data_IF_684386763139
#
_entry.id   IF_684386763139
#
_cell.length_a   1.000
_cell.length_b   1.000
_cell.length_c   1.000
_cell.angle_alpha   90.00
_cell.angle_beta   90.00
_cell.angle_gamma   90.00
#
_symmetry.space_group_name_H-M   'P 1'
#
loop_
_entity.id
_entity.type
_entity.pdbx_description
1 polymer ?
#
# COMPACT_ATOMS: atom_id res chain seq x y z
N UNK A 1 -38.60 45.51 -51.31
CA UNK A 1 -37.63 44.83 -50.53
C UNK A 1 -36.39 44.35 -50.68
N UNK A 2 -35.77 45.36 -49.46
CA UNK A 2 -34.45 45.44 -49.81
C UNK A 2 -33.87 45.33 -48.33
N UNK A 3 -34.33 45.24 -46.89
CA UNK A 3 -34.51 44.83 -45.62
C UNK A 3 -34.57 43.88 -44.99
N UNK A 4 -35.21 42.42 -45.56
CA UNK A 4 -34.89 41.49 -44.95
C UNK A 4 -33.76 40.77 -45.08
N UNK A 5 -32.34 41.26 -46.46
CA UNK A 5 -31.70 40.47 -46.75
C UNK A 5 -30.53 41.06 -45.78
N UNK A 6 -30.41 42.53 -45.03
CA UNK A 6 -28.88 42.74 -44.70
C UNK A 6 -29.51 42.01 -42.92
N UNK A 7 -30.79 42.22 -42.41
CA UNK A 7 -30.46 41.29 -41.17
C UNK A 7 -30.20 40.06 -41.07
N UNK A 8 -30.61 38.92 -41.89
CA UNK A 8 -29.80 37.78 -42.42
C UNK A 8 -28.47 37.86 -42.72
N UNK A 9 -27.53 38.54 -43.45
CA UNK A 9 -26.12 38.62 -43.60
C UNK A 9 -25.31 39.49 -42.66
N UNK A 10 -26.39 39.92 -41.44
CA UNK A 10 -25.30 40.48 -39.99
C UNK A 10 -25.77 39.12 -39.06
N UNK A 11 -27.08 37.98 -39.49
CA UNK A 11 -27.37 37.20 -38.39
C UNK A 11 -26.09 36.13 -38.39
N UNK A 12 -25.65 35.73 -40.01
CA UNK A 12 -24.50 34.62 -40.62
C UNK A 12 -23.40 35.23 -39.95
N UNK A 13 -22.90 36.68 -40.10
CA UNK A 13 -21.55 36.92 -39.44
C UNK A 13 -21.53 37.14 -38.54
N UNK A 14 -22.61 37.18 -37.66
CA UNK A 14 -22.39 37.01 -36.02
C UNK A 14 -22.51 35.50 -35.50
N UNK A 15 -22.58 34.80 -36.37
CA UNK A 15 -22.94 33.36 -36.31
C UNK A 15 -21.30 32.34 -36.49
N UNK A 16 -20.80 32.96 -37.78
CA UNK A 16 -19.60 32.89 -38.02
C UNK A 16 -18.61 33.26 -37.08
N UNK A 17 -18.62 34.49 -36.56
CA UNK A 17 -17.70 35.18 -35.88
C UNK A 17 -17.56 34.19 -34.63
N UNK A 18 -18.79 33.72 -34.05
CA UNK A 18 -18.33 32.57 -32.61
C UNK A 18 -18.46 31.20 -33.20
N UNK A 19 -17.76 30.66 -33.84
CA UNK A 19 -16.78 29.74 -34.49
C UNK A 19 -15.41 29.31 -34.45
N UNK A 20 -14.64 30.56 -34.48
CA UNK A 20 -13.35 30.57 -34.94
C UNK A 20 -12.77 30.99 -32.69
N UNK A 21 -13.80 31.12 -32.08
CA UNK A 21 -13.02 30.74 -30.12
C UNK A 21 -12.11 29.41 -30.69
N UNK A 22 -10.73 29.90 -30.58
CA UNK A 22 -9.78 29.01 -30.01
C UNK A 22 -10.09 28.50 -28.85
N UNK A 23 -11.06 27.17 -28.19
CA UNK A 23 -11.21 26.64 -27.32
C UNK A 23 -9.34 26.75 -27.01
N UNK A 24 -8.91 27.21 -26.47
CA UNK A 24 -7.53 27.06 -25.53
C UNK A 24 -7.85 25.59 -24.65
N UNK A 25 -7.78 24.59 -24.76
CA UNK A 25 -7.76 23.62 -23.61
C UNK A 25 -6.27 24.11 -23.20
N UNK A 26 -6.96 24.83 -21.94
CA UNK A 26 -6.25 24.76 -20.84
C UNK A 26 -6.13 23.58 -20.51
N UNK A 27 -4.73 22.67 -20.66
CA UNK A 27 -4.53 21.30 -20.23
C UNK A 27 -4.67 21.89 -18.73
N UNK A 28 -5.40 21.41 -17.81
CA UNK A 28 -5.90 21.40 -16.59
C UNK A 28 -4.26 20.62 -15.91
N UNK A 29 -2.85 20.89 -15.70
CA UNK A 29 -2.03 20.40 -15.20
C UNK A 29 -2.46 19.87 -13.99
N UNK A 30 -3.09 18.75 -13.92
CA UNK A 30 -3.60 17.67 -13.10
C UNK A 30 -2.06 17.79 -12.39
N UNK A 31 -2.14 18.54 -11.59
CA UNK A 31 -0.82 18.45 -10.27
C UNK A 31 -1.31 17.15 -9.47
N UNK A 32 -1.33 15.92 -10.64
CA UNK A 32 -1.44 14.59 -10.15
C UNK A 32 -0.32 14.09 -9.04
N UNK A 33 -0.24 14.36 -7.96
CA UNK A 33 0.52 13.69 -6.55
C UNK A 33 1.58 12.58 -7.26
N UNK A 34 3.15 13.18 -7.70
CA UNK A 34 4.08 12.76 -8.49
C UNK A 34 4.09 11.15 -8.91
N UNK A 35 3.63 10.97 -10.30
CA UNK A 35 3.87 9.73 -10.41
C UNK A 35 5.54 9.40 -10.21
N UNK A 36 6.37 8.59 -9.14
CA UNK A 36 7.47 8.82 -8.73
C UNK A 36 8.23 8.33 -9.38
N UNK A 37 8.09 8.33 -10.76
CA UNK A 37 9.11 7.62 -12.13
C UNK A 37 8.65 8.65 -13.01
N UNK A 38 9.64 8.96 -13.62
CA UNK A 38 9.40 10.04 -14.90
C UNK A 38 9.54 9.44 -16.17
N UNK A 39 10.15 7.99 -16.19
CA UNK A 39 10.00 6.98 -17.93
C UNK A 39 9.32 5.91 -17.66
N UNK A 40 8.53 6.06 -18.52
CA UNK A 40 7.81 4.84 -18.62
C UNK A 40 8.39 3.42 -18.84
N UNK A 41 10.00 3.02 -18.91
CA UNK A 41 10.87 1.81 -18.94
C UNK A 41 11.30 1.78 -17.65
N UNK A 42 11.55 2.01 -16.43
CA UNK A 42 11.61 1.91 -15.78
C UNK A 42 10.85 1.45 -14.84
N UNK A 43 9.74 1.64 -15.44
CA UNK A 43 8.02 1.45 -14.21
C UNK A 43 7.73 0.39 -14.70
N UNK A 44 8.19 -0.29 -15.91
CA UNK A 44 7.96 -1.87 -16.86
C UNK A 44 8.72 -2.80 -15.92
N UNK A 45 10.21 -2.45 -15.89
CA UNK A 45 11.12 -3.29 -15.14
C UNK A 45 11.06 -3.29 -13.51
N UNK A 46 10.39 -2.18 -12.67
CA UNK A 46 10.26 -2.67 -11.26
C UNK A 46 8.66 -3.67 -11.69
N UNK A 47 7.75 -3.41 -12.40
CA UNK A 47 6.44 -3.90 -12.39
C UNK A 47 6.73 -5.66 -12.63
N UNK A 48 7.59 -5.67 -13.60
CA UNK A 48 7.89 -7.24 -13.54
C UNK A 48 8.42 -7.60 -12.91
N UNK A 49 9.93 -6.89 -12.04
CA UNK A 49 10.24 -7.79 -10.69
C UNK A 49 9.57 -7.54 -9.85
N UNK A 50 8.20 -7.18 -9.67
CA UNK A 50 7.30 -7.15 -8.45
C UNK A 50 6.64 -8.64 -8.92
N UNK A 51 6.11 -8.44 -10.00
CA UNK A 51 5.52 -10.16 -10.05
C UNK A 51 5.99 -11.63 -10.30
N UNK A 52 7.54 -11.31 -10.33
CA UNK A 52 8.49 -12.38 -10.06
C UNK A 52 8.47 -12.40 -8.29
N UNK A 53 9.03 -11.09 -8.16
CA UNK A 53 8.68 -11.61 -6.26
C UNK A 53 7.79 -11.66 -5.27
N UNK A 54 6.52 -11.77 -6.09
CA UNK A 54 5.00 -12.09 -5.79
C UNK A 54 5.21 -13.44 -6.05
N UNK A 55 5.66 -14.20 -6.75
CA UNK A 55 5.68 -16.04 -6.99
C UNK A 55 7.04 -16.30 -6.38
N UNK A 56 7.83 -16.07 -5.77
CA UNK A 56 8.93 -16.44 -4.62
C UNK A 56 8.24 -16.26 -3.75
N UNK A 57 7.51 -15.45 -2.96
CA UNK A 57 7.49 -14.81 -1.40
C UNK A 57 6.44 -16.61 -0.87
N UNK A 58 5.83 -17.17 -1.74
CA UNK A 58 4.52 -18.14 -1.62
C UNK A 58 4.79 -18.75 0.05
N UNK A 59 5.54 -19.50 0.03
CA UNK A 59 5.67 -20.10 1.70
C UNK A 59 6.45 -19.81 2.26
N UNK A 60 5.76 -19.21 3.40
CA UNK A 60 6.95 -19.47 4.98
C UNK A 60 7.11 -20.59 5.51
N UNK A 61 8.44 -21.12 5.06
CA UNK A 61 8.84 -22.11 5.65
C UNK A 61 9.98 -22.22 6.46
N UNK A 62 10.18 -22.67 7.39
CA UNK A 62 10.90 -22.86 8.64
C UNK A 62 10.42 -23.12 9.74
N UNK A 63 11.31 -23.72 10.79
CA UNK A 63 11.56 -23.49 11.80
C UNK A 63 11.36 -22.93 12.92
N UNK A 64 11.71 -21.68 12.47
CA UNK A 64 11.44 -20.46 13.67
C UNK A 64 10.20 -19.05 12.48
N UNK A 65 10.15 -18.51 13.30
CA UNK A 65 9.15 -17.60 12.96
C UNK A 65 8.86 -16.30 14.11
N UNK A 66 9.29 -15.24 13.63
CA UNK A 66 9.97 -14.24 14.02
C UNK A 66 8.32 -12.61 13.58
N UNK A 67 7.88 -12.47 13.90
CA UNK A 67 7.50 -11.24 14.02
C UNK A 67 8.08 -9.85 13.85
N UNK A 68 8.26 -9.50 12.65
CA UNK A 68 9.56 -7.86 12.39
C UNK A 68 8.66 -6.92 12.48
N UNK A 69 6.83 -6.76 12.32
CA UNK A 69 6.48 -5.97 12.40
C UNK A 69 4.74 -5.71 11.73
N UNK A 70 4.19 -4.53 12.26
CA UNK A 70 2.66 -4.82 11.66
C UNK A 70 2.72 -2.94 11.09
N UNK A 71 1.85 -3.63 9.94
CA UNK A 71 0.97 -1.77 9.37
C UNK A 71 -0.46 -2.11 9.04
N UNK A 72 -0.76 -1.44 9.80
CA UNK A 72 -2.01 -0.81 9.67
C UNK A 72 -2.84 0.13 9.35
N UNK A 73 -3.29 0.01 8.00
CA UNK A 73 -3.74 1.20 7.09
C UNK A 73 -5.29 1.66 7.85
N UNK A 74 -6.01 3.20 7.97
CA UNK A 74 -6.40 4.03 8.19
C UNK A 74 -8.04 3.08 7.74
N UNK A 75 -8.05 2.22 6.35
CA UNK A 75 -8.99 1.59 6.29
C UNK A 75 -9.32 0.48 6.80
N UNK A 76 -8.96 0.01 7.84
CA UNK A 76 -8.87 -1.34 9.06
C UNK A 76 -7.97 -2.10 8.26
N UNK A 77 -7.43 -2.25 6.97
CA UNK A 77 -6.69 -3.28 6.67
C UNK A 77 -5.46 -3.52 7.20
N UNK A 78 -4.36 -4.63 7.41
CA UNK A 78 -3.52 -4.80 7.88
C UNK A 78 -2.27 -5.29 7.05
N UNK A 79 -1.33 -5.47 7.59
CA UNK A 79 -0.01 -6.50 6.74
C UNK A 79 0.52 -6.87 8.17
N UNK A 80 1.12 -7.97 8.05
CA UNK A 80 1.99 -8.51 9.39
C UNK A 80 2.66 -9.31 8.80
N UNK A 81 4.19 -8.69 8.92
CA UNK A 81 5.89 -9.07 8.10
C UNK A 81 6.29 -10.11 9.22
N UNK A 82 6.42 -11.34 8.87
CA UNK A 82 6.65 -12.32 9.40
C UNK A 82 7.81 -12.99 9.05
N UNK A 83 8.70 -13.05 8.93
CA UNK A 83 10.35 -13.58 8.56
C UNK A 83 10.90 -12.56 7.27
N UNK A 84 10.57 -11.52 7.19
CA UNK A 84 10.84 -10.56 5.90
C UNK A 84 9.96 -10.70 5.48
N UNK A 85 8.83 -11.06 5.32
CA UNK A 85 7.49 -11.89 4.22
C UNK A 85 6.11 -11.04 4.83
N UNK A 86 5.15 -10.20 4.01
CA UNK A 86 4.18 -9.86 4.26
C UNK A 86 3.11 -10.80 3.97
N UNK A 87 2.17 -10.54 4.89
CA UNK A 87 0.89 -10.95 5.03
C UNK A 87 -0.31 -10.32 5.93
N UNK A 88 -0.89 -10.19 4.49
CA UNK A 88 -2.37 -10.22 4.44
C UNK A 88 -3.51 -11.15 5.36
N UNK A 89 -4.13 -10.33 5.61
CA UNK A 89 -5.53 -11.04 6.43
C UNK A 89 -5.79 -12.53 5.68
N UNK A 90 -6.12 -12.25 4.13
CA UNK A 90 -6.35 -13.53 2.99
C UNK A 90 -5.02 -13.88 2.64
N UNK A 91 -4.30 -13.96 2.76
CA UNK A 91 -3.09 -14.45 2.37
C UNK A 91 -2.80 -15.92 2.84
N UNK A 92 -3.50 -16.40 4.02
CA UNK A 92 -3.47 -17.77 4.81
C UNK A 92 -4.09 -18.73 4.36
N UNK A 93 -4.66 -19.16 2.94
CA UNK A 93 -4.53 -19.63 2.27
C UNK A 93 -3.37 -20.04 0.96
N UNK A 94 -2.77 -19.40 1.00
CA UNK A 94 -1.61 -19.43 0.04
C UNK A 94 -0.45 -19.64 0.91
N UNK A 95 -0.04 -19.18 2.31
CA UNK A 95 1.11 -18.90 3.00
C UNK A 95 0.91 -20.20 4.02
N UNK A 96 -0.03 -20.79 4.10
CA UNK A 96 -0.75 -22.24 5.30
C UNK A 96 -0.39 -20.96 6.59
N UNK A 97 -0.47 -19.78 7.05
CA UNK A 97 -0.50 -19.40 8.21
C UNK A 97 -1.57 -17.94 8.52
N UNK A 98 -2.54 -18.07 9.26
CA UNK A 98 -3.62 -17.42 9.84
C UNK A 98 -2.88 -16.32 10.35
N UNK A 99 -3.10 -15.08 10.01
CA UNK A 99 -2.92 -14.19 11.21
C UNK A 99 -3.82 -13.00 11.76
N UNK A 100 -3.89 -13.03 13.04
CA UNK A 100 -4.67 -12.08 13.25
C UNK A 100 -3.95 -10.13 14.49
N UNK A 101 -4.17 -9.58 14.28
CA UNK A 101 -3.92 -8.77 14.92
C UNK A 101 -4.75 -8.29 16.28
N UNK A 102 -4.54 -8.21 17.19
CA UNK A 102 -5.19 -7.73 18.58
C UNK A 102 -5.52 -6.06 18.33
N UNK A 103 -7.07 -5.62 17.87
CA UNK A 103 -7.17 -4.36 17.73
C UNK A 103 -7.09 -3.80 18.59
N UNK A 104 -6.70 -3.63 20.07
CA UNK A 104 -6.53 -3.26 21.17
C UNK A 104 -4.93 -3.16 21.01
N UNK A 105 -4.43 -3.87 20.48
CA UNK A 105 -2.69 -4.24 21.03
C UNK A 105 -2.06 -4.37 19.69
N UNK A 106 -1.66 -3.62 18.53
CA UNK A 106 -0.84 -3.72 17.52
C UNK A 106 0.35 -4.01 17.93
N UNK A 107 0.89 -4.20 19.00
CA UNK A 107 2.82 -4.49 19.21
C UNK A 107 1.99 -6.08 19.22
N UNK A 108 1.20 -7.30 19.34
CA UNK A 108 1.15 -7.99 19.20
C UNK A 108 -0.20 -9.02 18.21
N UNK A 109 0.89 -9.95 17.44
CA UNK A 109 0.11 -10.39 16.38
C UNK A 109 0.02 -11.90 17.33
N UNK A 110 -1.76 -12.75 16.51
CA UNK A 110 -1.85 -14.01 16.95
C UNK A 110 -1.13 -14.87 15.53
N UNK A 111 -0.35 -15.42 15.38
CA UNK A 111 -0.20 -16.62 14.41
C UNK A 111 -0.67 -17.82 14.73
N UNK A 112 -1.10 -18.78 13.51
CA UNK A 112 -1.24 -19.83 13.34
C UNK A 112 -0.71 -20.81 12.35
N UNK A 113 0.16 -21.19 12.11
CA UNK A 113 0.68 -21.71 11.19
C UNK A 113 -0.05 -23.15 11.14
N UNK A 114 -0.71 -23.45 10.02
CA UNK A 114 -1.79 -24.65 9.24
C UNK A 114 -3.02 -24.96 10.71
N UNK A 115 -2.28 -26.13 11.12
CA UNK A 115 -3.19 -26.69 11.88
C UNK A 115 -2.21 -26.45 13.77
N UNK A 116 -1.18 -26.56 14.21
CA UNK A 116 -1.22 -25.85 14.74
C UNK A 116 -1.37 -25.01 16.05
N UNK A 117 -1.35 -25.02 17.23
CA UNK A 117 -1.59 -24.09 18.37
C UNK A 117 -1.31 -22.52 18.18
N UNK A 118 -2.36 -21.89 17.86
CA UNK A 118 -2.16 -20.72 17.34
C UNK A 118 -1.37 -19.60 19.09
N UNK A 119 -0.38 -19.21 18.52
CA UNK A 119 0.70 -18.64 19.34
C UNK A 119 0.81 -16.96 19.18
N UNK A 120 0.65 -16.43 20.39
CA UNK A 120 0.82 -14.71 20.47
C UNK A 120 2.61 -14.13 20.66
N UNK A 121 2.64 -13.49 19.35
CA UNK A 121 3.94 -13.17 19.22
C UNK A 121 4.15 -11.44 19.43
N UNK A 122 4.80 -10.83 20.18
CA UNK A 122 5.55 -9.43 20.10
C UNK A 122 6.08 -9.11 18.89
N UNK A 123 6.34 -8.06 18.03
CA UNK A 123 6.86 -7.07 17.71
C UNK A 123 8.29 -7.12 18.34
N UNK A 124 9.20 -8.43 17.31
CA UNK A 124 10.32 -8.18 17.73
C UNK A 124 10.93 -9.01 18.29
N UNK A 125 9.98 -10.32 18.67
CA UNK A 125 10.26 -11.49 19.17
C UNK A 125 9.85 -12.54 17.74
N UNK A 126 11.00 -13.26 18.03
CA UNK A 126 10.85 -14.61 17.61
C UNK A 126 10.45 -15.90 18.22
N UNK A 127 10.29 -17.08 17.70
CA UNK A 127 9.77 -18.37 18.18
C UNK A 127 9.94 -19.54 17.65
N UNK A 128 10.82 -20.53 18.14
CA UNK A 128 10.92 -21.90 17.37
C UNK A 128 9.76 -22.96 17.08
N UNK A 129 9.38 -22.84 16.29
CA UNK A 129 7.78 -23.79 16.11
C UNK A 129 8.05 -25.23 16.75
N UNK A 130 9.20 -25.73 16.46
CA UNK A 130 9.41 -27.10 17.10
C UNK A 130 9.74 -27.00 18.25
N UNK A 131 10.27 -26.50 18.93
CA UNK A 131 10.40 -26.44 20.56
C UNK A 131 9.86 -25.49 21.58
N UNK A 132 9.17 -24.16 21.04
CA UNK A 132 8.54 -23.32 21.80
C UNK A 132 9.35 -22.31 22.29
N UNK A 133 10.66 -22.44 22.75
CA UNK A 133 11.44 -21.79 22.39
C UNK A 133 11.32 -20.01 22.14
N UNK A 134 11.16 -19.24 22.87
CA UNK A 134 11.19 -17.64 22.83
C UNK A 134 12.08 -16.40 22.89
N UNK A 135 12.42 -15.94 22.25
CA UNK A 135 13.58 -14.63 22.02
C UNK A 135 13.22 -13.31 21.84
N UNK A 136 13.88 -12.09 22.41
CA UNK A 136 13.37 -11.17 22.05
C UNK A 136 14.91 -10.69 21.94
N UNK A 137 15.22 -10.25 20.62
CA UNK A 137 16.35 -10.24 19.68
C UNK A 137 17.09 -8.76 20.55
N UNK A 138 16.44 -8.07 21.62
CA UNK A 138 16.84 -6.74 22.16
C UNK A 138 17.50 -6.48 23.61
N UNK A 139 17.17 -8.26 24.02
CA UNK A 139 18.09 -8.30 25.52
C UNK A 139 17.86 -7.10 26.47
N UNK A 140 16.33 -6.63 26.17
CA UNK A 140 15.77 -5.76 27.54
C UNK A 140 16.48 -4.30 27.68
N UNK A 141 16.84 -3.66 26.50
CA UNK A 141 17.02 -2.60 26.68
C UNK A 141 15.72 -1.52 26.73
N UNK A 142 16.35 -0.20 27.51
CA UNK A 142 15.59 0.56 27.71
C UNK A 142 15.59 2.32 27.05
N UNK A 143 14.70 2.56 25.95
CA UNK A 143 15.24 4.01 25.46
C UNK A 143 14.51 5.11 26.54
N UNK A 144 15.59 5.44 27.08
CA UNK A 144 15.07 7.34 27.59
C UNK A 144 15.01 8.21 26.82
N UNK A 145 13.64 8.56 26.89
CA UNK A 145 13.07 9.55 26.25
C UNK A 145 13.68 11.14 27.39
N UNK A 146 14.48 12.04 26.70
CA UNK A 146 15.07 12.97 27.34
C UNK A 146 13.60 14.02 27.72
N UNK A 147 12.84 13.90 28.92
CA UNK A 147 12.28 15.10 29.05
C UNK A 147 12.41 16.59 28.99
N UNK A 148 12.49 17.35 27.64
CA UNK A 148 13.32 18.90 27.77
C UNK A 148 11.74 19.65 28.38
N UNK A 149 12.50 20.18 29.60
CA UNK A 149 11.17 20.77 30.16
C UNK A 149 11.66 22.19 29.56
N UNK A 150 10.74 22.97 28.62
CA UNK A 150 10.96 24.89 28.73
C UNK A 150 10.93 25.67 29.66
#
# INVERSE_FOLDING_TARGET
>A
MKQLYATTATLCTLMALLVISPIRAAHAESTSLGRLFYTPEKRLLLERQRMSNIQETQTLEGATMRLDGVVQRSSGKSTIWINGRPQSEHDAPRTGVKVWLLPKDASHARLAPGEEKSTQLKVGEEINRATGERNNRLGGGTVIIPTTRH
#
